data_IF_296405216547
#
_entry.id   IF_296405216547
#
_cell.length_a   1.000
_cell.length_b   1.000
_cell.length_c   1.000
_cell.angle_alpha   90.00
_cell.angle_beta   90.00
_cell.angle_gamma   90.00
#
_symmetry.space_group_name_H-M   'P 1'
#
loop_
_entity.id
_entity.type
_entity.pdbx_description
1 polymer ?
#
# COMPACT_ATOMS: atom_id res chain seq x y z
N UNK A 1 -14.44 1.65 -9.14
CA UNK A 1 -14.71 2.69 -8.27
C UNK A 1 -13.85 3.69 -8.96
N UNK A 2 -14.23 5.07 -8.82
CA UNK A 2 -13.91 5.84 -9.26
C UNK A 2 -12.74 6.42 -8.54
N UNK A 3 -13.21 6.99 -7.08
CA UNK A 3 -12.24 7.64 -5.94
C UNK A 3 -11.71 6.59 -5.11
N UNK A 4 -10.56 6.54 -4.50
CA UNK A 4 -9.65 5.94 -3.94
C UNK A 4 -7.97 5.86 -3.72
N UNK A 5 -7.89 5.51 -3.01
CA UNK A 5 -5.80 5.12 -2.76
C UNK A 5 -5.49 3.99 -2.63
N UNK A 6 -4.90 3.65 -3.57
CA UNK A 6 -4.18 2.53 -3.51
C UNK A 6 -2.62 2.72 -2.51
N UNK A 7 -2.56 1.26 -2.08
CA UNK A 7 -1.55 1.78 -1.11
C UNK A 7 -0.68 0.31 -0.36
N UNK A 8 0.34 0.37 -0.78
CA UNK A 8 1.54 -1.22 -0.26
C UNK A 8 2.59 -0.32 0.42
N UNK A 9 3.10 -1.73 1.57
CA UNK A 9 3.77 -1.49 2.70
C UNK A 9 4.41 -2.40 2.61
N UNK A 10 6.26 -1.94 2.54
CA UNK A 10 7.54 -3.10 2.73
C UNK A 10 7.49 -3.03 4.60
N UNK A 11 7.83 -3.91 4.86
CA UNK A 11 8.24 -4.02 6.36
C UNK A 11 9.88 -4.71 6.78
N UNK A 12 10.26 -3.99 7.30
CA UNK A 12 11.91 -4.45 7.47
C UNK A 12 11.65 -6.06 8.54
N UNK A 13 10.24 -6.38 9.10
CA UNK A 13 10.86 -7.73 9.98
C UNK A 13 9.23 -8.08 10.16
N UNK A 14 8.93 -9.41 10.69
CA UNK A 14 8.40 -10.14 11.20
C UNK A 14 6.67 -8.95 12.36
N UNK A 15 7.52 -7.26 12.70
CA UNK A 15 6.40 -6.82 13.38
C UNK A 15 5.81 -5.82 12.42
N UNK A 16 4.64 -5.23 11.96
CA UNK A 16 3.76 -4.97 11.62
C UNK A 16 3.98 -3.38 11.62
N UNK A 17 4.25 -3.10 12.41
CA UNK A 17 4.74 -1.77 12.68
C UNK A 17 6.18 -1.16 12.19
N UNK A 18 7.30 -2.40 11.55
CA UNK A 18 8.29 -2.18 11.37
C UNK A 18 8.07 -2.02 9.71
N UNK A 19 7.54 -0.70 9.11
CA UNK A 19 7.45 -0.40 7.92
C UNK A 19 8.57 0.04 7.49
N UNK A 20 9.42 0.01 6.40
CA UNK A 20 10.72 0.25 5.83
C UNK A 20 10.23 1.17 4.37
N UNK A 21 9.02 0.93 3.41
CA UNK A 21 8.74 1.47 2.42
C UNK A 21 6.88 2.05 2.79
N UNK A 22 6.87 2.53 1.86
CA UNK A 22 5.06 2.93 1.32
C UNK A 22 5.43 3.31 -0.41
N UNK A 23 4.31 2.54 -0.89
CA UNK A 23 3.81 3.47 -1.98
C UNK A 23 2.03 3.72 -1.95
N UNK A 24 1.74 4.82 -2.70
CA UNK A 24 0.51 5.42 -2.82
C UNK A 24 0.14 5.94 -3.68
N UNK A 25 -0.87 5.58 -4.65
CA UNK A 25 -1.06 5.65 -5.69
C UNK A 25 -2.98 6.40 -5.35
N UNK A 26 -3.29 7.76 -5.98
CA UNK A 26 -4.21 8.46 -5.99
C UNK A 26 -5.57 8.35 -7.16
N UNK A 27 -6.29 7.91 -7.11
CA UNK A 27 -7.50 7.78 -8.32
C UNK A 27 -8.67 8.64 -7.99
N UNK A 28 -8.90 9.33 -8.94
CA UNK A 28 -9.51 10.61 -8.73
C UNK A 28 -10.83 10.53 -10.21
N UNK A 29 -11.92 10.66 -10.09
CA UNK A 29 -12.50 10.38 -11.05
C UNK A 29 -12.52 9.04 -12.23
N UNK A 30 -11.72 7.98 -11.63
CA UNK A 30 -11.48 6.54 -12.43
C UNK A 30 -10.02 6.85 -13.20
N UNK A 31 -9.27 7.84 -12.90
CA UNK A 31 -8.07 8.54 -13.61
C UNK A 31 -6.86 8.16 -12.31
N UNK A 32 -5.68 8.24 -12.71
CA UNK A 32 -5.17 7.92 -12.10
C UNK A 32 -4.07 9.19 -11.66
N UNK A 33 -4.37 9.90 -10.93
CA UNK A 33 -3.91 11.60 -10.98
C UNK A 33 -2.50 12.29 -10.08
N UNK A 34 -2.05 11.28 -9.11
CA UNK A 34 -0.85 11.11 -8.43
C UNK A 34 -0.42 9.64 -7.63
N UNK A 35 1.03 10.27 -7.37
CA UNK A 35 1.57 8.93 -6.76
C UNK A 35 2.36 9.44 -6.42
N UNK A 36 2.95 8.60 -4.86
CA UNK A 36 3.92 8.85 -3.76
C UNK A 36 4.71 7.61 -3.49
N UNK A 37 5.87 7.34 -2.98
CA UNK A 37 6.97 6.58 -2.63
C UNK A 37 7.78 7.09 -1.70
N UNK A 38 7.84 6.50 -0.75
CA UNK A 38 9.13 7.20 0.21
C UNK A 38 9.63 5.47 0.81
N UNK A 39 10.78 5.84 1.38
CA UNK A 39 11.34 4.76 2.37
C UNK A 39 11.19 5.26 3.79
N UNK A 40 11.24 4.65 4.47
CA UNK A 40 10.87 4.52 6.09
C UNK A 40 11.54 4.30 6.76
N UNK A 41 12.24 5.44 8.04
CA UNK A 41 13.22 4.72 9.12
C UNK A 41 12.20 3.40 9.74
N UNK A 42 12.22 2.36 10.20
CA UNK A 42 11.65 1.46 10.40
C UNK A 42 11.56 1.35 12.05
N UNK A 43 10.42 0.89 12.63
CA UNK A 43 10.52 1.05 14.12
C UNK A 43 9.91 -0.21 14.41
N UNK A 44 10.49 -1.52 15.11
CA UNK A 44 11.99 -1.61 15.74
C UNK A 44 12.83 -1.84 14.10
N UNK A 45 14.02 -0.85 14.34
CA UNK A 45 14.57 -0.75 13.41
C UNK A 45 15.70 -2.49 12.99
N UNK A 46 15.59 -3.27 12.99
CA UNK A 46 15.78 -4.51 12.09
C UNK A 46 15.70 -5.08 11.03
N UNK A 47 16.60 -6.10 10.19
CA UNK A 47 15.64 -6.48 8.99
C UNK A 47 16.00 -8.30 9.41
N UNK A 48 15.00 -8.75 8.86
CA UNK A 48 15.04 -10.14 8.99
C UNK A 48 15.06 -10.64 7.90
N UNK A 49 15.90 -11.55 7.48
CA UNK A 49 16.64 -12.07 6.03
C UNK A 49 15.14 -12.22 5.09
N UNK A 50 14.03 -13.42 5.45
CA UNK A 50 13.29 -13.15 4.80
C UNK A 50 12.34 -12.08 4.08
N UNK A 51 12.42 -10.87 4.74
CA UNK A 51 11.65 -9.36 4.45
C UNK A 51 12.81 -9.18 3.06
N UNK A 52 13.97 -9.02 3.49
CA UNK A 52 15.33 -8.56 3.01
C UNK A 52 15.22 -9.55 1.16
N UNK A 53 15.00 -10.67 1.22
CA UNK A 53 14.97 -12.00 0.42
C UNK A 53 13.76 -11.26 -0.52
N UNK A 54 12.36 -10.62 0.38
CA UNK A 54 11.23 -10.04 -0.60
C UNK A 54 11.35 -9.04 -1.63
N UNK A 55 11.95 -8.05 -0.90
CA UNK A 55 11.96 -6.80 -1.09
C UNK A 55 13.59 -6.24 -1.37
N UNK A 56 14.57 -6.69 -1.07
CA UNK A 56 15.47 -6.52 -1.22
C UNK A 56 16.27 -4.96 -0.30
N UNK A 57 15.56 -4.70 0.59
CA UNK A 57 15.84 -3.31 0.77
C UNK A 57 16.47 -4.04 2.15
N UNK A 58 17.28 -2.89 2.65
CA UNK A 58 18.30 -3.26 4.15
C UNK A 58 18.26 -2.23 4.91
N UNK A 59 19.11 -2.36 6.01
CA UNK A 59 19.53 -1.24 6.89
C UNK A 59 20.03 -0.05 6.40
N UNK A 60 20.99 -0.03 5.29
CA UNK A 60 21.67 0.76 4.42
C UNK A 60 20.74 1.25 3.72
N UNK A 61 19.90 1.18 3.02
CA UNK A 61 18.42 1.95 2.29
C UNK A 61 17.66 2.69 3.57
N UNK A 62 17.41 2.62 4.58
CA UNK A 62 16.81 3.22 5.48
C UNK A 62 17.61 3.87 6.34
N UNK A 63 18.58 3.97 6.94
CA UNK A 63 19.10 4.48 7.92
C UNK A 63 19.17 5.77 8.10
N UNK A 64 19.26 6.88 7.07
CA UNK A 64 18.64 7.96 7.05
C UNK A 64 17.44 8.37 6.45
N UNK A 65 16.49 7.21 6.25
CA UNK A 65 15.21 7.50 5.75
C UNK A 65 14.32 8.29 6.65
N UNK A 66 13.54 9.55 6.39
CA UNK A 66 12.15 9.95 7.62
C UNK A 66 11.75 8.78 8.47
N UNK A 67 11.19 9.59 9.52
CA UNK A 67 10.05 8.80 10.26
C UNK A 67 9.24 8.13 9.83
N UNK A 68 8.44 7.50 9.88
CA UNK A 68 7.11 7.31 9.07
C UNK A 68 5.96 8.96 9.77
N UNK A 69 5.73 9.03 10.71
CA UNK A 69 4.74 10.59 10.87
C UNK A 69 5.26 11.49 9.51
N UNK A 70 6.47 11.95 9.68
CA UNK A 70 6.59 12.95 8.26
C UNK A 70 6.45 12.31 6.65
N UNK A 71 6.39 11.10 6.89
CA UNK A 71 6.13 10.70 5.95
C UNK A 71 4.57 10.73 5.41
N UNK A 72 4.26 10.12 6.67
CA UNK A 72 2.61 10.32 6.57
C UNK A 72 2.26 11.76 6.63
N UNK A 73 2.26 12.57 7.29
CA UNK A 73 1.60 13.92 6.58
C UNK A 73 2.31 14.26 5.17
N UNK A 74 2.94 13.69 4.56
CA UNK A 74 2.64 13.73 2.87
C UNK A 74 2.26 13.26 2.39
N UNK A 75 2.09 12.01 2.76
CA UNK A 75 1.21 11.32 2.09
C UNK A 75 -0.69 12.21 2.59
N UNK A 76 -0.66 12.25 3.64
CA UNK A 76 -2.46 13.57 4.11
C UNK A 76 -2.05 14.38 3.19
N UNK A 77 -1.03 14.86 2.79
CA UNK A 77 -1.21 16.37 1.74
C UNK A 77 -1.98 16.30 1.02
N UNK A 78 -1.18 15.34 -0.15
CA UNK A 78 -1.42 14.71 -0.96
C UNK A 78 -2.80 14.66 -1.32
N UNK A 79 -3.63 13.73 0.05
CA UNK A 79 -4.94 12.80 -0.12
C UNK A 79 -5.95 14.18 -0.14
N UNK A 80 -5.18 14.92 1.10
CA UNK A 80 -6.16 16.38 1.45
C UNK A 80 -5.95 17.75 -0.23
N UNK A 81 -5.10 17.46 -0.78
CA UNK A 81 -4.64 18.09 -2.42
C UNK A 81 -6.04 17.64 -2.85
N UNK A 82 -5.76 16.63 -3.23
CA UNK A 82 -6.43 15.21 -4.23
C UNK A 82 -7.95 15.41 -3.92
N UNK A 83 -8.58 15.03 -2.83
CA UNK A 83 -9.78 15.14 -2.23
C UNK A 83 -10.67 15.96 -0.93
N UNK A 84 -10.55 17.19 -1.54
CA UNK A 84 -10.53 18.54 -0.18
C UNK A 84 -11.35 18.42 0.01
N UNK A 85 -12.59 17.62 -0.39
CA UNK A 85 -14.25 17.67 0.56
C UNK A 85 -14.73 15.95 0.46
N UNK A 86 -13.62 15.20 0.53
CA UNK A 86 -13.97 13.87 0.84
C UNK A 86 -12.83 13.10 1.85
N UNK A 87 -11.94 13.92 2.33
CA UNK A 87 -10.89 13.20 3.10
C UNK A 87 -10.99 12.30 4.15
N UNK A 88 -12.03 12.18 4.63
CA UNK A 88 -12.21 10.91 5.71
C UNK A 88 -12.87 9.88 4.97
N UNK A 89 -13.76 9.86 3.96
CA UNK A 89 -14.30 9.07 3.32
C UNK A 89 -13.93 8.19 1.76
N UNK A 90 -12.72 8.49 1.45
CA UNK A 90 -11.96 7.99 0.53
C UNK A 90 -11.54 6.99 0.51
N UNK A 91 -11.73 5.02 0.61
CA UNK A 91 -11.56 4.22 0.78
C UNK A 91 -9.72 4.22 0.16
N UNK A 92 -8.85 3.47 1.28
CA UNK A 92 -7.67 2.92 0.92
C UNK A 92 -8.40 1.63 0.66
N UNK A 93 -7.46 1.29 -1.01
CA UNK A 93 -7.09 0.00 -1.62
C UNK A 93 -5.88 -0.74 -1.65
N UNK A 94 -6.15 -2.56 -1.24
CA UNK A 94 -4.81 -2.94 -1.32
C UNK A 94 -5.08 -4.52 -1.28
N UNK A 95 -4.21 -5.12 -1.86
CA UNK A 95 -3.95 -6.21 -2.19
C UNK A 95 -3.60 -7.54 -1.02
N UNK A 96 -4.51 -8.06 -0.56
CA UNK A 96 -4.71 -8.43 0.88
C UNK A 96 -4.34 -7.54 1.87
N UNK A 97 -5.65 -6.55 2.04
CA UNK A 97 -5.91 -5.28 2.88
C UNK A 97 -5.30 -5.19 4.47
N UNK A 98 -5.80 -6.47 4.89
CA UNK A 98 -5.79 -6.89 5.96
C UNK A 98 -4.01 -6.51 6.76
N UNK A 99 -3.24 -6.62 5.92
CA UNK A 99 -2.09 -6.66 5.87
C UNK A 99 -1.88 -4.98 6.48
N UNK A 100 -2.05 -4.14 5.46
CA UNK A 100 -1.58 -3.16 5.37
C UNK A 100 -2.42 -1.99 6.17
N UNK A 101 -3.56 -2.18 6.25
CA UNK A 101 -4.34 -1.81 7.20
C UNK A 101 -3.66 -2.38 8.62
N UNK A 102 -3.47 -3.43 8.76
CA UNK A 102 -2.94 -3.75 10.43
C UNK A 102 -1.26 -3.20 10.61
N UNK A 103 -0.21 -2.99 9.38
CA UNK A 103 0.74 -2.08 8.93
C UNK A 103 0.67 -0.51 9.59
N UNK A 104 -0.06 0.04 9.18
CA UNK A 104 -0.88 1.41 9.63
C UNK A 104 -1.48 1.62 11.16
N UNK A 105 -2.42 0.61 11.31
CA UNK A 105 -2.40 0.88 12.92
C UNK A 105 -1.35 0.29 13.48
N UNK A 106 -0.50 -0.73 13.68
CA UNK A 106 0.35 -0.65 14.38
C UNK A 106 1.72 0.42 14.45
N UNK A 107 1.49 1.21 13.10
CA UNK A 107 2.99 2.26 13.47
C UNK A 107 2.21 3.55 13.91
N UNK A 108 0.89 3.67 13.50
CA UNK A 108 0.21 4.74 14.39
C UNK A 108 0.08 4.59 15.98
N UNK A 109 -0.21 3.29 16.27
CA UNK A 109 0.30 3.10 17.85
C UNK A 109 1.20 3.26 18.18
N UNK A 110 2.57 2.65 17.75
CA UNK A 110 3.91 2.90 18.01
C UNK A 110 4.31 4.14 18.45
N UNK A 111 3.85 5.06 17.45
CA UNK A 111 4.18 6.82 17.59
C UNK A 111 3.10 7.56 18.16
N UNK A 112 2.00 6.99 18.85
CA UNK A 112 0.82 7.17 19.48
C UNK A 112 0.57 8.13 18.89
N UNK A 113 -0.12 7.79 17.80
CA UNK A 113 -0.53 8.99 16.59
C UNK A 113 -2.17 8.38 16.90
N UNK A 114 -3.49 9.50 16.55
CA UNK A 114 -4.90 8.91 16.63
C UNK A 114 -4.76 8.45 15.17
N UNK A 115 -5.69 7.27 15.49
CA UNK A 115 -6.01 6.76 14.18
C UNK A 115 -7.28 6.99 13.41
N UNK A 116 -7.33 7.37 12.61
CA UNK A 116 -8.27 8.19 12.00
C UNK A 116 -9.34 7.03 11.44
N UNK A 117 -9.61 5.63 11.71
CA UNK A 117 -10.42 5.40 11.22
C UNK A 117 -10.64 4.98 10.00
N UNK A 118 -9.91 4.90 8.58
CA UNK A 118 -9.57 4.56 7.32
C UNK A 118 -10.34 3.15 6.99
N UNK A 119 -11.12 3.73 5.73
CA UNK A 119 -11.77 2.36 5.33
C UNK A 119 -10.68 1.64 4.58
N UNK A 120 -10.99 0.61 4.15
CA UNK A 120 -10.45 -0.67 3.53
C UNK A 120 -11.00 -1.15 2.65
N UNK A 121 -11.15 -1.47 1.23
CA UNK A 121 -11.27 -2.34 0.48
C UNK A 121 -10.02 -3.09 -0.36
N UNK A 122 -10.27 -4.36 -0.21
CA UNK A 122 -9.63 -5.22 -0.28
C UNK A 122 -9.76 -6.14 -1.89
N UNK A 123 -8.79 -6.05 -2.84
CA UNK A 123 -8.66 -6.41 -4.30
C UNK A 123 -8.14 -8.01 -4.25
N UNK A 124 -7.24 -8.48 -3.42
CA UNK A 124 -7.46 -9.89 -3.45
C UNK A 124 -8.97 -10.65 -3.01
N UNK A 125 -10.03 -10.11 -1.74
CA UNK A 125 -11.08 -10.72 -2.03
C UNK A 125 -12.24 -10.40 -3.20
N UNK A 126 -11.89 -9.45 -3.37
CA UNK A 126 -12.71 -8.90 -4.89
C UNK A 126 -12.52 -9.85 -5.65
N UNK A 127 -10.73 -9.94 -6.59
CA UNK A 127 -10.33 -11.19 -7.37
C UNK A 127 -11.00 -12.36 -7.45
N UNK A 128 -11.06 -12.62 -5.73
CA UNK A 128 -11.47 -14.54 -5.20
C UNK A 128 -13.15 -14.57 -5.87
N UNK A 129 -13.77 -12.71 -5.48
CA UNK A 129 -15.24 -12.94 -6.23
C UNK A 129 -15.44 -13.18 -7.92
N UNK A 130 -14.59 -12.16 -8.30
CA UNK A 130 -14.81 -12.38 -9.86
C UNK A 130 -14.20 -13.17 -10.35
N UNK A 131 -13.11 -13.56 -10.59
CA UNK A 131 -12.89 -14.76 -11.02
C UNK A 131 -12.55 -15.77 -10.83
N UNK A 132 -13.11 -16.22 -9.53
CA UNK A 132 -13.13 -17.31 -8.90
C UNK A 132 -12.00 -18.36 -9.22
N UNK A 133 -12.46 -19.72 -9.48
CA UNK A 133 -11.53 -20.48 -10.03
C UNK A 133 -10.85 -20.96 -11.20
N UNK A 134 -11.30 -19.50 -12.30
CA UNK A 134 -10.80 -19.08 -13.65
C UNK A 134 -9.56 -18.96 -13.44
N UNK A 135 -8.54 -18.52 -12.51
CA UNK A 135 -6.90 -17.81 -12.07
C UNK A 135 -6.09 -19.15 -11.28
N UNK A 136 -5.09 -19.23 -11.68
CA UNK A 136 -4.32 -20.45 -11.28
C UNK A 136 -4.03 -20.41 -9.89
N UNK A 137 -4.28 -19.00 -9.21
CA UNK A 137 -4.20 -18.32 -7.69
C UNK A 137 -4.56 -16.95 -7.55
N UNK A 138 -4.38 -16.04 -6.69
CA UNK A 138 -4.95 -14.63 -6.77
C UNK A 138 -3.89 -14.01 -6.00
N UNK A 139 -3.00 -14.06 -6.20
CA UNK A 139 -1.50 -13.21 -5.70
C UNK A 139 -1.54 -11.43 -7.00
N UNK A 140 -1.05 -10.92 -6.28
CA UNK A 140 -1.00 -9.28 -6.96
C UNK A 140 -0.79 -9.77 -8.30
N UNK A 141 0.21 -10.51 -8.99
CA UNK A 141 1.19 -10.57 -10.42
C UNK A 141 0.31 -11.20 -11.13
N UNK A 142 -0.38 -12.06 -10.60
CA UNK A 142 -1.45 -13.27 -11.48
C UNK A 142 -2.50 -12.09 -11.71
N UNK A 143 -3.39 -11.25 -10.16
CA UNK A 143 -4.53 -10.76 -11.21
C UNK A 143 -4.54 -9.52 -11.53
N UNK A 144 -2.88 -8.51 -11.60
CA UNK A 144 -2.70 -7.56 -12.14
C UNK A 144 -2.74 -8.26 -13.96
N UNK A 145 -2.04 -9.20 -14.29
CA UNK A 145 -2.13 -9.25 -15.55
C UNK A 145 -3.10 -9.85 -15.94
N UNK A 146 -4.25 -10.79 -15.51
CA UNK A 146 -5.78 -11.11 -15.50
C UNK A 146 -6.35 -9.40 -16.20
N UNK A 147 -6.23 -8.59 -15.12
CA UNK A 147 -6.65 -6.77 -15.27
C UNK A 147 -6.04 -6.78 -16.70
N UNK A 148 -5.23 -6.85 -17.40
CA UNK A 148 -4.37 -6.28 -18.23
C UNK A 148 -3.04 -5.38 -17.84
N UNK A 149 -2.62 -5.72 -16.41
CA UNK A 149 -1.53 -4.57 -15.97
C UNK A 149 -0.39 -6.04 -15.95
N UNK A 150 1.24 -5.09 -16.64
CA UNK A 150 2.86 -5.84 -16.19
C UNK A 150 2.76 -5.44 -15.53
N UNK A 151 2.54 -6.07 -14.07
CA UNK A 151 3.82 -6.12 -13.03
C UNK A 151 5.33 -6.53 -13.03
N UNK A 152 5.87 -5.40 -13.20
CA UNK A 152 7.47 -5.52 -13.79
C UNK A 152 8.31 -5.79 -12.23
N UNK A 153 8.06 -4.60 -11.15
CA UNK A 153 8.88 -4.88 -10.10
C UNK A 153 7.58 -5.00 -9.06
N UNK A 154 8.04 -6.56 -8.68
CA UNK A 154 7.01 -6.81 -7.25
C UNK A 154 7.88 -7.10 -6.46
N UNK A 155 7.00 -6.41 -5.17
CA UNK A 155 7.61 -6.10 -4.03
C UNK A 155 8.30 -4.62 -3.84
N UNK A 156 7.98 -3.72 -4.88
CA UNK A 156 8.77 -2.81 -4.54
C UNK A 156 7.04 -1.98 -4.37
N UNK A 157 7.26 -1.26 -3.43
CA UNK A 157 5.82 -0.77 -2.32
C UNK A 157 4.92 0.12 -3.79
N UNK A 158 6.08 1.06 -4.04
CA UNK A 158 4.68 2.03 -5.54
C UNK A 158 4.64 0.82 -6.50
N UNK A 159 4.99 0.12 -6.91
CA UNK A 159 4.66 -0.96 -8.38
C UNK A 159 3.41 -1.55 -7.60
N UNK A 160 3.31 -1.97 -6.75
CA UNK A 160 2.34 -2.93 -6.10
C UNK A 160 1.06 -1.79 -5.73
N UNK A 161 1.51 -1.22 -5.68
CA UNK A 161 0.48 0.03 -4.96
C UNK A 161 -0.24 0.16 -6.13
N UNK A 162 0.75 0.81 -7.65
CA UNK A 162 -0.13 0.61 -8.95
C UNK A 162 -0.85 -0.73 -9.61
N UNK A 163 -0.37 -1.64 -9.24
CA UNK A 163 -1.21 -3.38 -9.55
C UNK A 163 -2.43 -2.77 -9.06
N UNK A 164 -2.31 -2.70 -7.81
CA UNK A 164 -3.24 -2.60 -6.93
C UNK A 164 -4.61 -1.55 -7.49
N UNK A 165 -4.23 -0.76 -7.97
CA UNK A 165 -4.82 0.61 -8.40
C UNK A 165 -5.67 0.30 -9.66
N UNK A 166 -4.40 -0.35 -10.52
CA UNK A 166 -5.20 -1.25 -12.01
C UNK A 166 -6.33 -1.85 -11.91
N UNK A 167 -6.18 -2.98 -10.86
CA UNK A 167 -7.01 -4.03 -10.40
C UNK A 167 -8.42 -3.64 -9.92
N UNK A 168 -8.36 -2.69 -8.65
CA UNK A 168 -9.32 -1.89 -8.43
C UNK A 168 -10.44 -0.98 -9.36
N UNK A 169 -9.89 -0.81 -10.54
CA UNK A 169 -10.33 -0.35 -11.30
C UNK A 169 -11.38 -1.25 -11.99
N UNK A 170 -10.71 -2.24 -12.42
CA UNK A 170 -11.31 -3.36 -13.30
C UNK A 170 -12.19 -4.17 -12.11
N UNK A 171 -12.29 -3.93 -10.98
CA UNK A 171 -12.90 -5.37 -10.30
C UNK A 171 -13.71 -4.97 -9.11
N UNK A 172 -13.39 -3.72 -8.76
CA UNK A 172 -14.56 -3.02 -7.77
C UNK A 172 -14.79 -1.85 -7.95
#
# INVERSE_FOLDING_TARGET
MNNFIAIDFETANGNRSSVCSVGVVLVHEGEIVDSFYSLIHPTPNYYAPFCQEVHGLDYNDTDEAPAFPEVWEQVERKIHCTFPEMMTNVPFVAHNARFDEGCLRAVFATYELAYPEYLFMDTLCASRRHFGCGLPNHQLQTVAAACGYDLKQHHHALADAEACAWIAKAIL
#
